data_IF_959168215496
#
_entry.id   IF_959168215496
#
_cell.length_a   1.000
_cell.length_b   1.000
_cell.length_c   1.000
_cell.angle_alpha   90.00
_cell.angle_beta   90.00
_cell.angle_gamma   90.00
#
_symmetry.space_group_name_H-M   'P 1'
#
loop_
_entity.id
_entity.type
_entity.pdbx_description
1 polymer ?
#
# COMPACT_ATOMS: atom_id res chain seq x y z
N UNK A 1 -8.39 -5.33 23.65
CA UNK A 1 -8.08 -4.16 22.94
C UNK A 1 -7.93 -2.77 22.30
N UNK A 2 -8.53 -2.25 23.78
CA UNK A 2 -7.94 -0.40 23.75
C UNK A 2 -6.25 -0.90 23.68
N UNK A 3 -5.59 -1.43 24.62
CA UNK A 3 -4.15 -1.47 25.20
C UNK A 3 -3.62 -1.90 24.20
N UNK A 4 -4.02 -2.70 22.94
CA UNK A 4 -3.02 -3.04 21.62
C UNK A 4 -3.14 -2.51 21.02
N UNK A 5 -4.51 -1.19 20.56
CA UNK A 5 -4.65 -0.45 19.90
C UNK A 5 -4.32 1.17 20.08
N UNK A 6 -3.93 1.28 21.47
CA UNK A 6 -2.71 3.03 21.87
C UNK A 6 -1.18 2.19 21.93
N UNK A 7 -1.10 1.17 21.83
CA UNK A 7 0.44 0.59 21.59
C UNK A 7 0.68 0.93 20.20
N UNK A 8 -0.09 0.18 19.20
CA UNK A 8 -0.10 0.59 18.02
C UNK A 8 0.37 2.25 17.57
N UNK A 9 -0.57 3.10 17.98
CA UNK A 9 -0.57 4.51 18.02
C UNK A 9 0.57 5.02 18.44
N UNK A 10 1.12 4.81 20.45
CA UNK A 10 2.75 4.93 20.47
C UNK A 10 3.34 4.75 19.31
N UNK A 11 3.86 3.30 18.89
CA UNK A 11 5.01 3.06 17.82
C UNK A 11 5.00 3.57 16.72
N UNK A 12 3.58 4.12 15.93
CA UNK A 12 3.78 5.18 14.80
C UNK A 12 4.30 6.11 15.04
N UNK A 13 4.47 6.89 16.33
CA UNK A 13 4.97 8.27 17.02
C UNK A 13 6.14 8.03 17.26
N UNK A 14 6.75 6.96 17.54
CA UNK A 14 7.97 7.38 18.36
C UNK A 14 9.07 7.59 17.12
N UNK A 15 10.43 7.64 17.31
CA UNK A 15 11.86 7.85 17.06
C UNK A 15 12.22 6.32 16.76
N UNK A 16 11.27 5.23 17.54
CA UNK A 16 12.10 3.98 16.80
C UNK A 16 10.89 3.40 16.33
N UNK A 17 9.97 4.15 15.43
CA UNK A 17 9.06 3.61 14.63
C UNK A 17 9.79 2.60 13.89
N UNK A 18 9.11 1.35 13.27
CA UNK A 18 9.18 0.61 12.37
C UNK A 18 8.06 1.31 10.81
N UNK A 19 8.15 2.54 10.93
CA UNK A 19 7.49 3.52 9.56
C UNK A 19 8.73 4.59 9.38
N UNK A 20 9.03 4.65 8.05
CA UNK A 20 9.82 5.45 7.26
C UNK A 20 9.05 6.39 6.59
N UNK A 21 8.47 7.80 6.57
CA UNK A 21 7.76 8.54 5.47
C UNK A 21 9.09 8.65 4.28
N UNK A 22 8.41 8.77 3.46
CA UNK A 22 9.53 9.36 2.46
C UNK A 22 8.32 10.06 0.68
N UNK A 23 8.89 11.21 1.33
CA UNK A 23 8.02 12.16 -0.07
C UNK A 23 8.87 12.10 -0.91
N UNK A 24 7.87 11.47 -1.98
CA UNK A 24 7.80 11.05 -3.52
C UNK A 24 7.19 11.76 -4.09
N UNK A 25 6.35 13.16 -3.67
CA UNK A 25 5.33 13.70 -4.44
C UNK A 25 6.27 14.35 -5.80
N UNK A 26 7.42 14.58 -5.61
CA UNK A 26 7.76 15.02 -7.04
C UNK A 26 8.00 14.02 -8.12
N UNK A 27 8.00 12.52 -7.66
CA UNK A 27 8.15 11.78 -8.67
C UNK A 27 6.92 11.37 -8.93
N UNK A 28 5.81 10.86 -8.20
CA UNK A 28 4.36 10.00 -8.28
C UNK A 28 3.25 10.75 -7.60
N UNK A 29 3.68 11.51 -7.17
CA UNK A 29 2.33 12.62 -6.77
C UNK A 29 2.15 12.29 -5.09
N UNK A 30 3.06 11.34 -4.51
CA UNK A 30 2.76 10.44 -3.62
C UNK A 30 3.23 10.59 -2.41
N UNK A 31 2.83 10.30 -0.99
CA UNK A 31 3.75 10.66 0.56
C UNK A 31 3.47 8.90 0.59
N UNK A 32 4.31 8.56 0.70
CA UNK A 32 4.89 7.26 1.10
C UNK A 32 5.06 6.68 2.58
N UNK A 33 4.61 5.77 3.35
CA UNK A 33 4.90 5.12 4.65
C UNK A 33 4.96 3.74 4.53
N UNK A 34 6.40 3.61 4.91
CA UNK A 34 7.43 2.50 4.43
C UNK A 34 7.51 1.79 5.63
N UNK A 35 7.29 0.47 6.27
CA UNK A 35 7.73 -0.44 6.88
C UNK A 35 8.67 -0.75 6.96
N UNK A 36 10.32 -0.63 7.99
CA UNK A 36 11.64 -0.71 7.75
C UNK A 36 12.12 -1.96 7.36
N UNK A 37 11.45 -2.73 8.69
CA UNK A 37 12.32 -4.09 9.20
C UNK A 37 12.04 -4.98 7.91
N UNK A 38 10.64 -5.02 6.90
CA UNK A 38 10.15 -6.19 5.82
C UNK A 38 10.60 -5.13 4.29
N UNK A 39 9.94 -3.74 4.78
CA UNK A 39 9.89 -3.46 3.55
C UNK A 39 8.94 -3.61 2.42
N UNK A 40 7.74 -4.77 3.47
CA UNK A 40 7.27 -5.00 2.65
C UNK A 40 5.28 -5.05 2.99
N UNK A 41 5.51 -3.93 3.51
CA UNK A 41 4.49 -3.42 3.85
C UNK A 41 4.63 -1.84 3.70
N UNK A 42 3.30 -1.10 2.70
CA UNK A 42 3.40 0.22 2.83
C UNK A 42 2.21 0.91 2.40
N UNK A 43 2.26 2.43 2.61
CA UNK A 43 0.56 2.95 2.30
C UNK A 43 0.81 4.54 1.59
N UNK A 44 0.38 4.47 0.82
CA UNK A 44 0.94 5.97 -0.38
C UNK A 44 -0.55 6.81 0.32
N UNK A 45 -0.49 7.89 -0.20
CA UNK A 45 -1.20 8.49 0.16
C UNK A 45 -1.10 9.87 -0.72
N UNK A 46 -2.25 10.15 -2.19
CA UNK A 46 -2.47 11.02 -2.82
C UNK A 46 -1.91 12.50 -2.40
N UNK A 47 -1.25 13.01 -3.22
CA UNK A 47 -1.36 14.41 -2.74
C UNK A 47 -2.44 15.34 -3.24
N UNK A 48 -3.03 14.71 -3.95
CA UNK A 48 -4.54 15.32 -4.64
C UNK A 48 -5.31 14.34 -5.05
N UNK A 49 -5.75 13.83 -3.39
CA UNK A 49 -7.14 12.81 -3.27
C UNK A 49 -8.16 13.32 -3.54
N UNK A 50 -8.50 15.01 -4.17
CA UNK A 50 -9.42 15.22 -4.61
C UNK A 50 -10.18 14.76 -6.12
N UNK A 51 -9.06 14.76 -6.98
CA UNK A 51 -8.28 14.06 -8.19
C UNK A 51 -8.78 12.81 -8.78
N UNK A 52 -8.54 12.05 -8.31
CA UNK A 52 -8.94 10.44 -8.09
C UNK A 52 -9.42 9.64 -6.84
N UNK A 53 -9.63 8.41 -7.12
CA UNK A 53 -10.73 7.12 -6.17
C UNK A 53 -9.48 6.38 -5.41
N UNK A 54 -7.95 6.77 -5.46
CA UNK A 54 -7.04 5.80 -4.92
C UNK A 54 -6.49 7.08 -4.25
N UNK A 55 -6.65 7.72 -2.87
CA UNK A 55 -6.48 8.70 -2.18
C UNK A 55 -5.65 8.17 -0.99
N UNK A 56 -5.61 6.61 -0.76
CA UNK A 56 -5.46 5.66 -0.12
C UNK A 56 -4.71 4.40 -0.29
N UNK A 57 -3.49 4.25 -0.68
CA UNK A 57 -3.37 2.73 -1.33
C UNK A 57 -2.31 1.91 -0.46
N UNK A 58 -3.13 0.85 0.07
CA UNK A 58 -1.90 -0.51 0.70
C UNK A 58 -1.67 -1.17 -0.61
N UNK A 59 -0.47 -1.25 0.33
CA UNK A 59 0.62 -2.43 -0.69
C UNK A 59 1.03 -3.27 0.68
N UNK A 60 0.71 -4.39 0.73
CA UNK A 60 0.51 -5.72 1.59
C UNK A 60 1.44 -6.51 1.34
N UNK A 61 2.09 -7.10 2.38
CA UNK A 61 2.73 -8.75 2.32
C UNK A 61 1.60 -9.55 2.13
N UNK A 62 1.67 -9.86 0.68
CA UNK A 62 1.06 -11.52 0.69
C UNK A 62 1.06 -12.77 1.38
N UNK A 63 2.04 -12.97 2.48
CA UNK A 63 2.17 -13.93 3.20
C UNK A 63 1.16 -14.23 4.12
N UNK A 64 0.66 -13.19 4.82
CA UNK A 64 -0.28 -13.48 5.51
C UNK A 64 -1.41 -13.95 5.10
N UNK A 65 -1.90 -13.30 4.00
CA UNK A 65 -3.27 -14.10 3.25
C UNK A 65 -2.98 -15.08 2.58
N UNK A 66 -2.03 -15.38 2.29
CA UNK A 66 -2.18 -16.96 1.53
C UNK A 66 -1.89 -17.71 2.78
N UNK A 67 -1.33 -17.75 3.80
CA UNK A 67 -1.44 -18.20 4.86
C UNK A 67 -2.98 -18.58 5.82
N UNK A 68 -3.97 -17.37 5.74
CA UNK A 68 -4.94 -17.28 5.92
C UNK A 68 -5.95 -18.31 4.64
N UNK A 69 -5.41 -18.99 3.90
CA UNK A 69 -6.61 -19.30 2.50
C UNK A 69 -6.34 -18.52 1.58
N UNK A 70 -6.32 -17.37 1.47
CA UNK A 70 -6.50 -16.25 -0.07
C UNK A 70 -5.58 -17.20 -0.82
N UNK A 71 -6.51 -17.24 -2.22
CA UNK A 71 -6.23 -17.86 -3.28
C UNK A 71 -5.53 -16.62 -4.23
N UNK A 72 -4.91 -16.00 -3.92
CA UNK A 72 -4.16 -14.72 -4.61
C UNK A 72 -4.34 -14.50 -6.20
N UNK A 73 -4.32 -15.70 -7.30
CA UNK A 73 -4.07 -15.93 -8.36
C UNK A 73 -5.36 -15.43 -8.91
N UNK A 74 -6.84 -15.42 -8.17
CA UNK A 74 -8.19 -15.31 -8.44
C UNK A 74 -8.45 -13.41 -8.04
N UNK A 75 -7.61 -12.67 -7.50
CA UNK A 75 -7.22 -11.21 -7.61
C UNK A 75 -7.64 -10.85 -8.84
N UNK A 76 -8.09 -9.89 -8.92
CA UNK A 76 -7.63 -9.26 -10.36
C UNK A 76 -6.14 -8.33 -10.38
N UNK A 77 -6.00 -8.46 -11.26
CA UNK A 77 -4.39 -8.00 -11.06
C UNK A 77 -4.22 -6.09 -11.03
N UNK A 78 -3.37 -5.85 -10.47
CA UNK A 78 -3.53 -3.98 -10.23
C UNK A 78 -3.03 -3.30 -11.15
N UNK A 79 -4.12 -2.65 -11.47
CA UNK A 79 -4.63 -1.78 -13.26
C UNK A 79 -3.35 -1.28 -13.16
N UNK A 80 -2.84 -0.79 -14.64
CA UNK A 80 -2.05 0.09 -14.90
C UNK A 80 -2.06 1.67 -15.14
N UNK A 81 -3.18 2.65 -14.58
CA UNK A 81 -3.51 3.69 -14.69
C UNK A 81 -3.82 4.03 -13.85
N UNK A 82 -3.59 5.42 -12.62
CA UNK A 82 -4.11 5.86 -11.93
C UNK A 82 -5.82 5.93 -12.15
N UNK A 83 -6.33 5.76 -10.80
CA UNK A 83 -7.62 5.51 -10.75
C UNK A 83 -8.52 5.06 -11.48
N UNK A 84 -8.06 3.85 -11.71
CA UNK A 84 -8.65 2.36 -12.33
C UNK A 84 -8.45 1.75 -11.02
N UNK A 85 -8.34 2.07 -10.08
CA UNK A 85 -8.94 1.17 -8.98
C UNK A 85 -10.10 1.41 -8.30
N UNK A 86 -11.09 0.41 -8.45
CA UNK A 86 -12.00 -0.09 -7.74
C UNK A 86 -11.82 -0.15 -6.04
N UNK A 87 -12.20 1.18 -5.07
CA UNK A 87 -12.23 1.45 -3.54
C UNK A 87 -12.29 -0.21 -2.87
N UNK A 88 -12.09 -0.32 -1.78
CA UNK A 88 -11.64 -2.09 -1.35
C UNK A 88 -11.85 -2.77 -1.70
N UNK A 89 -11.40 -2.71 -3.21
CA UNK A 89 -11.57 -4.18 -3.91
C UNK A 89 -9.68 -4.19 -3.46
N UNK A 90 -9.38 -5.80 -3.36
CA UNK A 90 -7.79 -6.29 -3.58
C UNK A 90 -7.76 -6.70 -4.54
N UNK A 91 -6.42 -6.49 -5.19
CA UNK A 91 -5.70 -6.86 -6.18
C UNK A 91 -4.23 -7.71 -6.08
N UNK A 92 -4.05 -8.00 -7.21
CA UNK A 92 -2.40 -8.27 -6.79
C UNK A 92 -1.67 -8.31 -7.56
N UNK A 93 -0.43 -7.92 -6.97
CA UNK A 93 0.76 -7.39 -8.36
C UNK A 93 1.63 -8.23 -7.59
N UNK A 94 2.12 -9.16 -8.81
CA UNK A 94 3.15 -10.34 -8.44
C UNK A 94 4.18 -10.28 -9.22
N UNK A 95 5.00 -8.88 -9.19
CA UNK A 95 6.48 -8.40 -9.43
C UNK A 95 6.83 -8.75 -10.89
N UNK A 96 6.01 -9.35 -11.86
CA UNK A 96 6.33 -9.74 -12.95
C UNK A 96 5.97 -8.42 -14.00
N UNK A 97 5.77 -7.15 -13.45
CA UNK A 97 5.66 -6.08 -14.56
C UNK A 97 6.00 -4.59 -13.67
N UNK A 98 6.28 -3.77 -14.57
CA UNK A 98 6.34 -2.16 -14.12
C UNK A 98 4.88 -1.76 -12.91
N UNK A 99 5.15 -1.83 -11.73
CA UNK A 99 4.03 -0.71 -11.24
C UNK A 99 4.12 0.69 -11.47
N UNK A 100 2.78 1.22 -11.80
CA UNK A 100 2.55 2.14 -12.86
C UNK A 100 2.74 3.01 -11.76
N UNK A 101 1.96 3.75 -10.93
CA UNK A 101 2.31 4.62 -10.13
C UNK A 101 4.14 5.07 -9.83
N UNK A 102 4.95 3.95 -9.46
CA UNK A 102 6.02 4.34 -9.44
C UNK A 102 7.25 4.21 -10.58
N UNK A 103 6.85 3.77 -12.04
CA UNK A 103 7.23 3.77 -12.82
C UNK A 103 8.77 2.59 -12.61
N UNK A 104 8.88 1.42 -11.96
CA UNK A 104 9.39 0.94 -11.88
C UNK A 104 8.81 -0.46 -11.04
N UNK A 105 9.83 -1.57 -11.20
CA UNK A 105 9.36 -2.67 -10.17
C UNK A 105 9.34 -3.00 -8.84
N UNK A 106 8.41 -3.00 -8.26
CA UNK A 106 8.45 -3.29 -6.62
C UNK A 106 9.61 -4.14 -6.01
N UNK A 107 10.26 -5.09 -6.69
CA UNK A 107 11.10 -6.28 -6.75
C UNK A 107 10.67 -7.29 -5.27
N UNK A 108 8.92 -6.95 -5.22
CA UNK A 108 8.21 -7.64 -4.24
C UNK A 108 6.87 -8.00 -4.68
N UNK A 109 6.06 -9.27 -4.26
CA UNK A 109 4.84 -9.55 -4.84
C UNK A 109 4.02 -8.72 -3.93
N UNK A 110 2.75 -7.81 -3.87
CA UNK A 110 1.84 -7.13 -2.93
C UNK A 110 0.22 -7.75 -3.41
N UNK A 111 -0.41 -7.81 -2.13
CA UNK A 111 -2.11 -7.09 -1.98
C UNK A 111 -2.02 -5.96 -1.78
N UNK A 112 -2.71 -5.20 -2.66
CA UNK A 112 -2.82 -4.05 -3.18
C UNK A 112 -4.30 -3.78 -3.15
N UNK A 113 -4.60 -2.49 -2.17
CA UNK A 113 -6.52 -1.93 -2.04
C UNK A 113 -5.94 -0.50 -1.98
N UNK A 114 -7.44 0.14 -2.80
CA UNK A 114 -7.21 1.74 -2.39
C UNK A 114 -8.61 1.79 -1.57
N UNK A 115 -8.40 2.97 -0.80
CA UNK A 115 -9.47 4.11 0.03
C UNK A 115 -9.58 4.97 -0.61
N UNK A 116 -10.95 5.49 -1.12
CA UNK A 116 -11.61 6.65 -0.99
C UNK A 116 -11.89 7.21 -0.15
N UNK A 117 -11.53 8.63 0.10
CA UNK A 117 -12.19 9.45 1.72
C UNK A 117 -13.06 10.34 1.79
N UNK A 118 -13.75 10.29 0.26
CA UNK A 118 -14.57 11.11 0.08
C UNK A 118 -16.02 10.87 0.29
#
# INVERSE_FOLDING_TARGET
>A
NAQKEINAIANLLTDDSKLMPIDATKASGEMCMLETVSKHNMVHFNQHPEQTTEDIVYYINPDQFIASGLDLAKLPRHPEQLGEMIPLQWYYYDDSYVEPPQGSQLNKPFVIMSIDVK
#
